data_IF_323818574369
#
_entry.id   IF_323818574369
#
_cell.length_a   1.000
_cell.length_b   1.000
_cell.length_c   1.000
_cell.angle_alpha   90.00
_cell.angle_beta   90.00
_cell.angle_gamma   90.00
#
_symmetry.space_group_name_H-M   'P 1'
#
loop_
_entity.id
_entity.type
_entity.pdbx_description
1 polymer ?
#
# COMPACT_ATOMS: atom_id res chain seq x y z
N UNK A 1 -9.62 -3.68 -23.66
CA UNK A 1 -9.72 -3.59 -23.40
C UNK A 1 -9.82 -3.65 -22.59
N UNK A 2 -9.10 -3.25 -22.23
CA UNK A 2 -8.71 -3.08 -21.46
C UNK A 2 -8.69 -3.58 -20.83
N UNK A 3 -9.22 -3.37 -20.66
CA UNK A 3 -8.90 -3.68 -19.62
C UNK A 3 -8.64 -4.40 -19.11
N UNK A 4 -8.20 -4.62 -18.94
CA UNK A 4 -8.00 -4.84 -18.41
C UNK A 4 -7.16 -4.51 -17.86
N UNK A 5 -7.06 -3.97 -17.08
CA UNK A 5 -6.47 -3.42 -16.04
C UNK A 5 -5.67 -4.27 -15.49
N UNK A 6 -4.18 -4.39 -15.14
CA UNK A 6 -3.50 -4.98 -14.59
C UNK A 6 -4.14 -4.78 -13.27
N UNK A 7 -3.97 -5.76 -12.35
CA UNK A 7 -4.42 -6.25 -11.48
C UNK A 7 -3.39 -5.31 -10.26
N UNK A 8 -2.66 -5.46 -10.22
CA UNK A 8 -1.23 -5.00 -9.72
C UNK A 8 -1.59 -3.08 -9.51
N UNK A 9 -2.09 -2.31 -10.36
CA UNK A 9 -2.25 -1.26 -10.88
C UNK A 9 -2.85 -0.15 -9.89
N UNK A 10 -3.92 -0.77 -9.06
CA UNK A 10 -4.17 -0.07 -7.43
C UNK A 10 -3.13 -0.26 -6.45
N UNK A 11 -2.30 -1.33 -6.69
CA UNK A 11 -1.89 -2.40 -5.47
C UNK A 11 -0.06 -1.02 -6.01
N UNK A 12 -0.12 -0.96 -7.20
CA UNK A 12 1.02 0.00 -6.92
C UNK A 12 0.89 1.59 -6.73
N UNK A 13 -0.43 2.24 -6.92
CA UNK A 13 -0.77 3.29 -6.58
C UNK A 13 -0.88 3.02 -5.16
N UNK A 14 -0.91 2.70 -4.27
CA UNK A 14 -1.44 2.34 -3.01
C UNK A 14 0.16 2.56 -2.37
N UNK A 15 1.19 1.53 -2.66
CA UNK A 15 2.58 1.49 -2.66
C UNK A 15 3.39 2.84 -2.48
N UNK A 16 2.75 3.77 -3.93
CA UNK A 16 3.38 5.12 -3.82
C UNK A 16 2.99 5.96 -3.26
N UNK A 17 1.76 5.76 -3.03
CA UNK A 17 1.23 7.00 -2.03
C UNK A 17 1.74 7.02 -0.45
N UNK A 18 1.70 5.66 0.16
CA UNK A 18 2.04 5.19 0.81
C UNK A 18 3.39 5.79 1.78
N UNK A 19 4.07 5.27 0.65
CA UNK A 19 5.64 5.61 0.25
C UNK A 19 6.09 7.03 0.50
N UNK A 20 5.12 7.71 -0.32
CA UNK A 20 5.28 8.99 -0.14
C UNK A 20 4.81 9.80 1.25
N UNK A 21 3.98 9.36 1.46
CA UNK A 21 3.64 10.04 3.02
C UNK A 21 4.57 9.59 3.79
N UNK A 22 5.42 8.67 3.95
CA UNK A 22 6.39 8.45 5.12
C UNK A 22 7.83 8.91 4.55
N UNK A 23 7.47 9.87 3.42
CA UNK A 23 9.10 10.35 3.09
C UNK A 23 8.76 11.58 3.60
N UNK A 24 7.47 12.30 3.33
CA UNK A 24 6.88 13.61 4.02
C UNK A 24 6.96 13.55 5.53
N UNK A 25 6.84 12.20 6.05
CA UNK A 25 6.62 12.58 7.22
C UNK A 25 7.14 10.99 8.04
N UNK A 26 8.00 10.78 8.15
CA UNK A 26 9.00 9.26 8.79
C UNK A 26 8.78 8.76 10.02
N UNK A 27 8.19 10.14 10.38
CA UNK A 27 7.80 9.59 11.98
C UNK A 27 6.54 8.77 11.73
N UNK A 28 5.61 9.00 11.13
CA UNK A 28 4.33 8.93 11.47
C UNK A 28 3.85 7.07 11.39
N UNK A 29 3.05 6.53 11.77
CA UNK A 29 2.88 4.96 11.80
C UNK A 29 2.95 4.55 10.28
N UNK A 30 3.15 3.10 10.31
CA UNK A 30 2.85 2.85 8.55
C UNK A 30 1.73 2.41 8.78
N UNK A 31 1.38 1.51 9.80
CA UNK A 31 -0.23 1.04 9.91
C UNK A 31 -1.45 1.70 9.74
N UNK A 32 -1.38 2.82 10.16
CA UNK A 32 -2.95 3.91 9.47
C UNK A 32 -2.66 4.19 8.14
N UNK A 33 -1.83 4.74 7.59
CA UNK A 33 -1.39 4.40 5.69
C UNK A 33 -1.97 3.11 5.37
N UNK A 34 -1.23 2.27 5.81
CA UNK A 34 -1.63 1.23 5.16
C UNK A 34 -3.31 1.01 4.89
N UNK A 35 -3.89 0.97 6.14
CA UNK A 35 -5.39 0.80 6.14
C UNK A 35 -6.26 1.91 5.42
N UNK A 36 -5.37 3.08 5.42
CA UNK A 36 -6.20 3.93 4.58
C UNK A 36 -6.09 4.17 3.29
N UNK A 37 -4.65 3.15 3.10
CA UNK A 37 -4.45 3.14 1.42
C UNK A 37 -5.39 1.50 0.88
N UNK A 38 -5.88 0.99 1.58
CA UNK A 38 -6.68 0.00 1.49
C UNK A 38 -7.80 0.59 1.11
N UNK A 39 -8.57 1.86 2.06
CA UNK A 39 -9.61 2.26 1.54
C UNK A 39 -9.67 3.31 0.32
N UNK A 40 -8.73 3.98 0.17
CA UNK A 40 -8.29 4.61 -0.65
C UNK A 40 -8.84 4.26 -2.30
N UNK A 41 -7.72 3.23 -2.29
CA UNK A 41 -7.76 2.47 -3.58
C UNK A 41 -8.39 1.24 -4.00
N UNK A 42 -9.55 1.03 -2.97
CA UNK A 42 -10.20 0.13 -2.76
C UNK A 42 -9.55 -1.17 -3.40
N UNK A 43 -8.27 -1.92 -2.58
CA UNK A 43 -7.64 -3.14 -2.72
C UNK A 43 -8.63 -4.10 -2.61
N UNK A 44 -8.18 -4.90 -3.18
CA UNK A 44 -8.77 -5.78 -2.98
C UNK A 44 -8.11 -7.23 -1.78
N UNK A 45 -9.15 -7.83 -1.68
CA UNK A 45 -7.99 -8.67 -0.26
C UNK A 45 -6.95 -8.94 -0.34
N UNK A 46 -6.40 -9.88 -1.60
CA UNK A 46 -5.43 -10.09 -1.72
C UNK A 46 -4.47 -9.09 -1.98
N UNK A 47 -4.52 -7.92 -2.76
CA UNK A 47 -3.88 -6.85 -2.46
C UNK A 47 -4.25 -6.02 -0.88
N UNK A 48 -4.80 -6.04 -0.31
CA UNK A 48 -4.07 -5.16 0.76
C UNK A 48 -4.12 -6.13 1.47
N UNK A 49 -3.79 -7.66 1.44
CA UNK A 49 -2.81 -8.26 2.26
C UNK A 49 -1.74 -8.26 2.30
N UNK A 50 -1.25 -7.78 0.95
CA UNK A 50 0.01 -8.31 0.32
C UNK A 50 0.74 -7.02 1.07
N UNK A 51 -0.07 -5.38 0.51
CA UNK A 51 0.35 -4.57 1.17
C UNK A 51 0.78 -4.43 2.65
N UNK A 52 -0.27 -5.08 3.65
CA UNK A 52 0.14 -5.21 5.22
C UNK A 52 1.39 -5.92 5.03
N UNK A 53 1.75 -7.02 4.34
CA UNK A 53 2.55 -7.75 4.57
C UNK A 53 4.00 -7.12 4.09
N UNK A 54 3.75 -6.42 2.97
CA UNK A 54 5.18 -5.76 2.68
C UNK A 54 5.53 -4.41 3.49
N UNK A 55 5.44 -3.95 4.14
CA UNK A 55 4.87 -3.19 5.05
C UNK A 55 5.14 -3.53 6.42
N UNK A 56 5.07 -4.42 6.68
CA UNK A 56 5.32 -5.00 7.91
C UNK A 56 6.82 -6.12 7.78
N UNK A 57 6.75 -6.58 6.98
CA UNK A 57 7.78 -7.20 6.54
C UNK A 57 9.21 -6.63 6.45
N UNK A 58 9.10 -5.79 5.60
CA UNK A 58 10.22 -4.55 5.30
C UNK A 58 10.48 -4.06 6.66
N UNK A 59 9.64 -3.67 7.49
CA UNK A 59 9.96 -3.31 8.77
C UNK A 59 10.61 -4.26 9.93
N UNK A 60 9.88 -5.24 9.81
CA UNK A 60 11.14 -6.67 10.39
C UNK A 60 12.21 -6.70 10.14
N UNK A 61 12.40 -6.58 8.61
CA UNK A 61 13.68 -6.42 8.24
C UNK A 61 15.12 -6.13 8.91
N UNK A 62 14.58 -4.86 9.13
CA UNK A 62 15.38 -4.31 10.14
C UNK A 62 16.21 -4.64 11.28
#
# INVERSE_FOLDING_TARGET
>A
MTEELPKGEDLRRAVKWVSANLQENPDQSVQPLVQEAIFKFDLSPMDADFLIRFYSEGKEAD
#
